data_IF_994699053949
#
_entry.id   IF_994699053949
#
_cell.length_a   1.000
_cell.length_b   1.000
_cell.length_c   1.000
_cell.angle_alpha   90.00
_cell.angle_beta   90.00
_cell.angle_gamma   90.00
#
_symmetry.space_group_name_H-M   'P 1'
#
loop_
_entity.id
_entity.type
_entity.pdbx_description
1 polymer ?
#
# COMPACT_ATOMS: atom_id res chain seq x y z
N UNK A 1 -0.83 -22.05 -30.13
CA UNK A 1 -0.06 -20.72 -29.25
C UNK A 1 -1.11 -20.65 -28.34
N UNK A 2 -2.21 -20.59 -28.67
CA UNK A 2 -3.14 -19.84 -27.71
C UNK A 2 -3.57 -21.07 -26.87
N UNK A 3 -4.46 -22.01 -27.36
CA UNK A 3 -4.27 -23.75 -27.05
C UNK A 3 -2.70 -24.31 -25.98
N UNK A 4 -2.22 -24.21 -26.59
CA UNK A 4 -0.32 -24.05 -25.08
C UNK A 4 -0.72 -23.29 -24.46
N UNK A 5 -0.57 -22.42 -24.33
CA UNK A 5 -0.80 -21.14 -23.42
C UNK A 5 -1.90 -21.51 -22.17
N UNK A 6 -3.28 -22.08 -22.90
CA UNK A 6 -4.09 -22.33 -22.15
C UNK A 6 -3.73 -23.66 -21.32
N UNK A 7 -3.49 -24.31 -21.90
CA UNK A 7 -2.96 -26.19 -21.31
C UNK A 7 -2.05 -25.55 -20.31
N UNK A 8 -0.45 -24.83 -20.36
CA UNK A 8 0.62 -24.21 -19.27
C UNK A 8 -0.12 -23.53 -18.66
N UNK A 9 -1.40 -22.84 -18.19
CA UNK A 9 -1.87 -22.18 -17.24
C UNK A 9 -2.75 -22.85 -16.65
N UNK A 10 -3.51 -23.53 -16.90
CA UNK A 10 -4.23 -25.34 -16.44
C UNK A 10 -3.34 -26.14 -15.69
N UNK A 11 -2.07 -26.58 -16.06
CA UNK A 11 -1.39 -26.99 -15.75
C UNK A 11 -0.53 -26.38 -14.38
N UNK A 12 0.08 -25.29 -14.63
CA UNK A 12 0.13 -24.12 -13.36
C UNK A 12 -0.91 -24.25 -12.62
N UNK A 13 -2.05 -23.90 -12.46
CA UNK A 13 -3.48 -23.85 -11.69
C UNK A 13 -3.50 -25.38 -11.21
N UNK A 14 -3.45 -26.36 -11.66
CA UNK A 14 -3.22 -27.51 -10.70
C UNK A 14 -2.32 -28.07 -10.17
N UNK A 15 -0.57 -27.64 -10.91
CA UNK A 15 0.32 -27.82 -9.54
C UNK A 15 0.04 -26.38 -8.18
N UNK A 16 -0.88 -25.04 -8.42
CA UNK A 16 -0.99 -24.22 -7.27
C UNK A 16 -1.80 -25.25 -6.69
N UNK A 17 -2.77 -25.61 -7.01
CA UNK A 17 -3.98 -26.30 -6.16
C UNK A 17 -3.09 -27.81 -5.58
N UNK A 18 -2.53 -28.49 -5.92
CA UNK A 18 -2.04 -29.62 -5.19
C UNK A 18 -1.28 -29.16 -4.46
N UNK A 19 -0.36 -27.89 -4.25
CA UNK A 19 0.77 -27.57 -3.90
C UNK A 19 0.23 -27.20 -2.19
N UNK A 20 -0.95 -26.45 -2.62
CA UNK A 20 -1.45 -25.55 -1.61
C UNK A 20 -2.41 -26.64 -0.38
N UNK A 21 -3.21 -27.31 -1.41
CA UNK A 21 -4.51 -28.03 -0.68
C UNK A 21 -5.53 -27.41 -0.94
N UNK A 22 -6.58 -28.27 -1.09
CA UNK A 22 -8.18 -27.42 -1.79
C UNK A 22 -8.57 -26.75 -0.39
N UNK A 23 -8.11 -27.38 0.71
CA UNK A 23 -8.62 -26.61 2.44
C UNK A 23 -8.06 -25.56 2.06
N UNK A 24 -6.50 -24.91 2.69
CA UNK A 24 -5.56 -23.73 2.64
C UNK A 24 -6.20 -23.08 1.44
N UNK A 25 -6.28 -23.10 0.15
CA UNK A 25 -6.57 -22.52 -0.62
C UNK A 25 -8.06 -21.78 -0.85
N UNK A 26 -8.56 -22.29 -0.08
CA UNK A 26 -10.02 -21.47 0.19
C UNK A 26 -10.31 -20.86 1.53
N UNK A 27 -9.63 -21.49 2.67
CA UNK A 27 -9.83 -20.60 3.95
C UNK A 27 -9.17 -19.88 4.14
N UNK A 28 -7.85 -19.45 3.16
CA UNK A 28 -6.67 -18.75 3.44
C UNK A 28 -6.95 -17.43 3.40
N UNK A 29 -6.28 -16.33 3.92
CA UNK A 29 -6.11 -15.03 4.05
C UNK A 29 -6.20 -14.11 2.81
N UNK A 30 -5.74 -14.85 1.55
CA UNK A 30 -5.81 -14.39 0.27
C UNK A 30 -6.63 -15.05 -0.54
N UNK A 31 -7.95 -15.79 0.22
CA UNK A 31 -8.77 -16.44 -0.79
C UNK A 31 -9.56 -16.02 -2.22
N UNK A 32 -9.65 -14.19 -2.07
CA UNK A 32 -10.17 -13.56 -3.06
C UNK A 32 -9.32 -13.95 -4.21
N UNK A 33 -7.73 -13.82 -3.88
CA UNK A 33 -7.32 -13.62 -4.90
C UNK A 33 -6.83 -15.02 -5.86
N UNK A 34 -7.13 -16.19 -4.94
CA UNK A 34 -7.01 -17.42 -5.26
C UNK A 34 -8.58 -17.88 -6.04
N UNK A 35 -9.42 -17.21 -5.84
CA UNK A 35 -11.02 -17.44 -6.78
C UNK A 35 -11.03 -16.88 -7.46
N UNK A 36 -10.27 -15.50 -7.79
CA UNK A 36 -10.62 -14.83 -8.96
C UNK A 36 -9.27 -15.38 -9.81
N UNK A 37 -8.35 -16.14 -9.35
CA UNK A 37 -7.40 -16.90 -10.57
C UNK A 37 -8.02 -17.92 -10.62
N UNK A 38 -8.80 -18.70 -10.08
CA UNK A 38 -9.81 -19.81 -10.74
C UNK A 38 -10.36 -20.12 -11.69
N UNK A 39 -11.26 -18.75 -11.25
CA UNK A 39 -12.48 -18.00 -12.54
C UNK A 39 -12.08 -17.87 -13.62
N UNK A 40 -10.64 -16.97 -13.63
CA UNK A 40 -10.07 -16.41 -14.71
C UNK A 40 -9.88 -17.68 -15.61
N UNK A 41 -9.23 -18.75 -14.93
CA UNK A 41 -8.75 -20.09 -15.61
C UNK A 41 -9.85 -20.93 -16.38
N UNK A 42 -11.04 -20.62 -15.64
CA UNK A 42 -11.60 -21.33 -15.63
C UNK A 42 -12.91 -21.02 -16.90
N UNK A 43 -13.08 -19.46 -17.07
CA UNK A 43 -13.21 -18.82 -18.35
C UNK A 43 -12.59 -19.17 -19.41
N UNK A 44 -10.89 -19.11 -19.24
CA UNK A 44 -10.04 -19.64 -20.93
C UNK A 44 -10.02 -21.18 -20.87
N UNK A 45 -10.69 -22.19 -19.97
CA UNK A 45 -10.95 -23.45 -20.68
C UNK A 45 -12.45 -23.41 -21.53
N UNK A 46 -13.42 -22.91 -20.57
CA UNK A 46 -15.15 -22.63 -21.55
C UNK A 46 -14.65 -22.37 -22.56
N UNK A 47 -14.05 -20.92 -22.81
CA UNK A 47 -13.85 -20.58 -24.20
C UNK A 47 -13.55 -21.11 -25.42
N UNK A 48 -12.41 -22.03 -24.95
CA UNK A 48 -11.38 -23.14 -25.37
C UNK A 48 -12.77 -24.06 -25.92
N UNK A 49 -13.58 -24.55 -25.08
CA UNK A 49 -14.46 -25.31 -25.33
C UNK A 49 -15.48 -25.23 -26.50
N UNK A 50 -16.12 -23.89 -26.52
CA UNK A 50 -16.74 -22.96 -26.89
C UNK A 50 -16.65 -23.08 -28.42
N UNK A 51 -14.97 -22.79 -28.39
CA UNK A 51 -14.18 -22.92 -29.69
C UNK A 51 -14.19 -24.13 -30.66
N UNK A 52 -14.08 -25.27 -29.97
CA UNK A 52 -13.80 -26.63 -30.57
C UNK A 52 -15.14 -26.75 -30.99
N UNK A 53 -15.87 -26.60 -30.25
CA UNK A 53 -17.64 -27.48 -30.06
C UNK A 53 -18.34 -26.57 -30.81
N UNK A 54 -17.69 -25.32 -31.36
CA UNK A 54 -18.82 -24.23 -31.95
C UNK A 54 -18.49 -23.33 -33.26
N UNK A 55 -18.95 -24.85 -34.60
CA UNK A 55 -18.66 -24.74 -35.76
C UNK A 55 -19.89 -23.70 -36.13
N UNK A 56 -21.22 -23.48 -35.44
CA UNK A 56 -22.05 -23.41 -36.01
C UNK A 56 -22.68 -21.70 -35.45
N UNK A 57 -22.67 -20.47 -36.53
CA UNK A 57 -23.37 -19.51 -36.41
C UNK A 57 -21.91 -18.04 -36.40
N UNK A 58 -22.00 -17.83 -37.37
CA UNK A 58 -21.02 -16.91 -37.93
C UNK A 58 -20.92 -15.30 -36.92
N UNK A 59 -22.35 -15.18 -36.90
CA UNK A 59 -22.52 -14.20 -35.88
C UNK A 59 -22.28 -14.01 -34.30
N UNK A 60 -21.92 -15.21 -34.07
CA UNK A 60 -21.37 -15.51 -32.81
C UNK A 60 -19.59 -15.38 -32.68
N UNK A 61 -19.23 -15.35 -33.40
CA UNK A 61 -17.84 -15.09 -33.95
C UNK A 61 -17.39 -13.72 -33.57
N UNK A 62 -17.85 -12.96 -34.02
CA UNK A 62 -17.46 -11.23 -33.59
C UNK A 62 -17.14 -11.38 -31.76
N UNK A 63 -18.58 -11.80 -31.24
CA UNK A 63 -19.08 -11.74 -29.69
C UNK A 63 -17.93 -12.13 -29.06
N UNK A 64 -17.84 -13.62 -29.43
CA UNK A 64 -16.77 -14.81 -29.01
C UNK A 64 -15.35 -14.33 -29.16
N UNK A 65 -14.76 -13.14 -30.40
CA UNK A 65 -13.82 -12.74 -30.52
C UNK A 65 -13.07 -11.52 -29.90
N UNK A 66 -14.98 -11.21 -29.58
CA UNK A 66 -14.32 -9.68 -28.42
C UNK A 66 -13.97 -10.63 -27.06
N UNK A 67 -14.97 -11.29 -26.64
CA UNK A 67 -14.61 -11.93 -25.24
C UNK A 67 -13.28 -12.57 -25.02
N UNK A 68 -13.29 -13.57 -25.96
CA UNK A 68 -11.27 -13.80 -26.46
C UNK A 68 -10.44 -12.55 -25.99
N UNK A 69 -10.54 -11.70 -26.76
CA UNK A 69 -9.70 -10.45 -26.39
C UNK A 69 -9.85 -9.79 -24.89
N UNK A 70 -10.95 -9.76 -24.70
CA UNK A 70 -10.75 -9.09 -22.95
C UNK A 70 -10.32 -10.39 -22.15
N UNK A 71 -10.74 -11.29 -22.51
CA UNK A 71 -10.09 -12.58 -21.41
C UNK A 71 -8.56 -12.73 -21.61
N UNK A 72 -8.04 -12.61 -22.49
CA UNK A 72 -6.49 -12.12 -22.85
C UNK A 72 -5.68 -10.67 -22.08
N UNK A 73 -6.84 -9.65 -22.35
CA UNK A 73 -6.09 -8.43 -21.60
C UNK A 73 -6.47 -8.71 -20.29
N UNK A 74 -7.52 -8.99 -19.36
CA UNK A 74 -7.97 -9.41 -18.15
C UNK A 74 -6.76 -10.21 -17.90
N UNK A 75 -6.21 -11.40 -18.14
CA UNK A 75 -4.57 -12.51 -18.40
C UNK A 75 -3.71 -11.24 -18.14
N UNK A 76 -2.89 -10.57 -19.17
CA UNK A 76 -2.18 -9.58 -18.74
C UNK A 76 -2.20 -8.72 -17.87
N UNK A 77 -3.26 -8.42 -17.84
CA UNK A 77 -3.55 -7.00 -16.47
C UNK A 77 -3.17 -7.78 -15.34
N UNK A 78 -3.75 -8.89 -15.26
CA UNK A 78 -3.07 -9.92 -13.72
C UNK A 78 -1.72 -9.93 -13.42
N UNK A 79 -1.08 -10.38 -14.32
CA UNK A 79 0.12 -10.84 -14.75
C UNK A 79 0.91 -9.13 -13.85
N UNK A 80 0.33 -8.00 -14.55
CA UNK A 80 0.92 -6.86 -14.72
C UNK A 80 0.61 -6.26 -12.99
N UNK A 81 -0.56 -6.68 -12.83
CA UNK A 81 -1.22 -6.04 -11.44
C UNK A 81 -0.74 -7.00 -10.12
N UNK A 82 -0.36 -8.00 -10.18
CA UNK A 82 -0.13 -8.45 -9.35
C UNK A 82 1.65 -8.50 -9.17
N UNK A 83 2.50 -8.35 -9.92
CA UNK A 83 3.62 -7.53 -9.74
C UNK A 83 3.92 -6.43 -9.62
N UNK A 84 2.67 -5.35 -10.20
CA UNK A 84 2.93 -4.07 -9.63
C UNK A 84 2.41 -3.95 -8.05
N UNK A 85 1.43 -4.54 -8.01
CA UNK A 85 0.86 -4.47 -6.69
C UNK A 85 1.82 -5.24 -5.57
N UNK A 86 2.94 -5.56 -5.81
CA UNK A 86 3.57 -6.14 -5.02
C UNK A 86 5.16 -5.28 -4.27
N UNK A 87 5.36 -4.45 -5.47
CA UNK A 87 6.19 -3.69 -5.77
C UNK A 87 5.46 -2.57 -5.09
N UNK A 88 4.47 -1.63 -5.51
CA UNK A 88 4.03 -0.95 -4.67
C UNK A 88 4.04 -1.15 -3.39
N UNK A 89 3.02 -2.29 -2.49
CA UNK A 89 2.66 -2.28 -1.52
C UNK A 89 3.94 -2.37 -0.62
N UNK A 90 5.68 -2.78 -1.38
CA UNK A 90 6.51 -2.88 -0.24
C UNK A 90 6.61 -1.50 -0.89
N UNK A 91 6.74 -0.16 -1.25
CA UNK A 91 7.01 1.14 -1.28
C UNK A 91 6.01 1.55 -0.40
N UNK A 92 4.75 1.36 -0.47
CA UNK A 92 4.22 1.98 0.59
C UNK A 92 4.05 1.79 2.04
N UNK A 93 5.02 0.30 2.35
CA UNK A 93 4.98 -0.18 3.62
C UNK A 93 6.48 0.40 4.02
N UNK A 94 7.15 0.47 2.98
CA UNK A 94 8.57 1.50 3.34
C UNK A 94 8.31 2.86 3.90
N UNK A 95 7.24 3.61 2.83
CA UNK A 95 7.03 4.80 3.49
C UNK A 95 6.00 4.76 4.91
N UNK A 96 5.07 3.80 5.08
CA UNK A 96 4.63 3.82 6.36
C UNK A 96 5.49 4.00 7.54
N UNK A 97 6.40 2.90 7.37
CA UNK A 97 7.82 2.68 8.31
C UNK A 97 8.23 4.43 8.64
N UNK A 98 8.79 5.00 7.45
CA UNK A 98 9.51 5.98 7.32
C UNK A 98 8.59 7.56 8.56
N UNK A 99 7.38 6.90 8.12
CA UNK A 99 6.16 8.20 8.40
C UNK A 99 6.03 8.14 10.19
N UNK A 100 5.90 6.46 10.10
CA UNK A 100 6.59 6.47 12.06
C UNK A 100 7.66 6.94 12.36
N UNK A 101 8.50 6.86 11.83
CA UNK A 101 10.02 7.33 12.47
C UNK A 101 9.80 8.45 12.48
N UNK A 102 9.66 9.64 11.87
CA UNK A 102 9.38 10.77 11.19
C UNK A 102 8.17 11.57 12.60
N UNK A 103 7.22 11.15 13.07
CA UNK A 103 6.52 10.75 13.90
C UNK A 103 7.13 11.04 15.14
N UNK A 104 7.89 10.06 15.40
CA UNK A 104 8.83 9.90 16.83
C UNK A 104 10.17 10.74 17.03
N UNK A 105 10.85 11.38 15.41
CA UNK A 105 12.36 12.30 15.66
C UNK A 105 10.63 13.55 15.80
N UNK A 106 9.87 14.05 15.51
CA UNK A 106 9.52 15.72 15.53
C UNK A 106 9.08 15.30 16.99
N UNK A 107 8.05 14.43 18.03
CA UNK A 107 8.23 14.17 19.28
C UNK A 107 9.31 14.62 19.93
N UNK A 108 10.57 14.11 19.96
CA UNK A 108 11.87 14.01 20.43
C UNK A 108 12.55 15.55 20.00
N UNK A 109 12.05 15.75 18.99
CA UNK A 109 12.73 17.87 18.73
C UNK A 109 11.84 18.90 19.57
N UNK A 110 10.39 18.37 19.76
CA UNK A 110 9.57 19.01 20.75
C UNK A 110 9.99 19.02 22.05
N UNK A 111 10.17 18.06 22.87
CA UNK A 111 10.67 17.55 23.86
C UNK A 111 11.91 18.49 24.24
N UNK A 112 13.09 18.10 23.41
CA UNK A 112 14.11 19.22 23.36
C UNK A 112 14.18 20.68 23.77
N UNK A 113 13.48 21.46 22.41
CA UNK A 113 12.60 22.58 22.51
C UNK A 113 11.59 22.93 23.60
N UNK A 114 10.94 22.16 24.19
CA UNK A 114 10.58 22.34 25.62
C UNK A 114 11.36 22.72 26.43
N UNK A 115 12.37 21.67 26.90
CA UNK A 115 13.24 22.05 27.97
C UNK A 115 14.20 23.01 27.68
N UNK A 116 14.60 23.32 26.33
CA UNK A 116 15.40 24.55 26.24
C UNK A 116 14.20 25.75 26.20
N UNK A 117 13.10 26.12 26.11
CA UNK A 117 12.23 27.20 25.91
C UNK A 117 12.27 27.02 28.10
N UNK A 118 11.96 26.44 29.18
CA UNK A 118 11.87 26.02 30.32
C UNK A 118 13.48 26.91 30.66
N UNK A 119 14.23 26.56 30.53
CA UNK A 119 15.58 26.94 31.00
C UNK A 119 15.77 28.26 30.54
N UNK A 120 15.38 28.57 29.57
CA UNK A 120 15.30 30.09 28.72
C UNK A 120 14.50 30.92 29.60
N UNK A 121 13.54 30.64 29.90
CA UNK A 121 12.67 31.09 31.10
C UNK A 121 13.19 31.12 32.32
N UNK A 122 14.09 30.30 32.42
CA UNK A 122 14.65 29.87 34.26
C UNK A 122 15.80 31.14 34.19
N UNK A 123 16.44 31.17 33.39
CA UNK A 123 17.65 31.89 33.29
C UNK A 123 17.08 33.65 33.56
N UNK A 124 16.40 33.90 32.22
CA UNK A 124 16.50 34.93 31.83
C UNK A 124 15.48 35.48 33.00
N UNK A 125 14.31 35.04 33.11
CA UNK A 125 13.18 35.11 34.33
C UNK A 125 13.91 35.73 35.98
N UNK A 126 14.80 35.14 36.17
CA UNK A 126 15.77 35.48 37.23
C UNK A 126 16.41 36.73 37.17
N UNK A 127 16.70 37.37 35.47
CA UNK A 127 17.70 38.21 35.52
C UNK A 127 17.09 39.29 35.46
N UNK A 128 15.63 39.39 35.04
CA UNK A 128 14.94 40.20 34.59
C UNK A 128 14.19 40.63 36.15
N UNK A 129 13.64 39.97 37.01
CA UNK A 129 13.17 40.23 38.06
C UNK A 129 14.55 41.18 39.44
N UNK A 130 15.85 40.78 38.99
CA UNK A 130 17.03 41.27 40.06
C UNK A 130 16.97 42.12 39.22
N UNK A 131 17.08 43.03 38.06
CA UNK A 131 17.65 43.77 37.10
C UNK A 131 16.17 45.17 37.12
N UNK A 132 15.41 44.83 37.55
CA UNK A 132 14.07 45.82 37.26
C UNK A 132 13.85 46.26 39.34
N UNK A 133 14.49 44.97 39.84
CA UNK A 133 14.97 45.93 41.70
C UNK A 133 15.91 46.77 41.71
N UNK A 134 17.25 46.33 40.77
CA UNK A 134 18.00 47.64 40.64
C UNK A 134 17.83 49.09 40.26
N UNK A 135 17.02 48.89 39.14
CA UNK A 135 16.28 50.30 38.10
C UNK A 135 15.06 50.52 39.49
N UNK A 136 14.39 50.03 39.67
CA UNK A 136 13.39 50.68 40.99
C UNK A 136 14.14 51.63 42.01
N UNK A 137 15.46 51.10 42.99
CA UNK A 137 15.93 51.36 43.52
C UNK A 137 17.06 52.97 42.85
N UNK A 138 17.09 52.46 41.78
CA UNK A 138 18.04 53.45 40.98
C UNK A 138 17.27 54.64 40.94
N UNK A 139 15.63 55.01 40.06
CA UNK A 139 15.04 55.79 40.07
C UNK A 139 14.69 56.50 41.18
N UNK A 140 14.02 55.07 42.40
CA UNK A 140 14.08 56.39 43.62
C UNK A 140 14.83 56.97 44.29
N UNK A 141 16.06 57.14 44.54
CA UNK A 141 17.32 57.86 44.93
C UNK A 141 17.49 58.86 44.26
N UNK A 142 17.08 58.93 42.85
CA UNK A 142 16.70 59.87 41.70
C UNK A 142 15.89 61.47 42.40
N UNK A 143 14.69 60.80 43.08
CA UNK A 143 13.54 61.49 42.88
C UNK A 143 13.44 62.39 44.60
N UNK A 144 14.64 62.02 45.30
CA UNK A 144 15.10 62.96 46.70
C UNK A 144 15.93 63.68 46.48
N UNK A 145 16.34 64.42 45.58
CA UNK A 145 17.27 65.60 45.35
C UNK A 145 16.42 66.17 44.58
#
# INVERSE_FOLDING_TARGET
VEYTFTCVFVAELVIKLLAHGFSAYFLGSDMFWNIFDATVVFIGVLDLVFTLFGSLVYIRNFTIARMLRFLRLTRLIRVLKFRAFHELALMINGLLHGFRTLVWAVVFLGFLLFTLGVLLTQTLGHTDDAFWSEACSGVAAGHDL
#
